data_IF_817652680362
#
_entry.id   IF_817652680362
#
_cell.length_a   1.000
_cell.length_b   1.000
_cell.length_c   1.000
_cell.angle_alpha   90.00
_cell.angle_beta   90.00
_cell.angle_gamma   90.00
#
_symmetry.space_group_name_H-M   'P 1'
#
loop_
_entity.id
_entity.type
_entity.pdbx_description
1 polymer ?
#
# COMPACT_ATOMS: atom_id res chain seq x y z
N UNK A 1 7.26 -23.92 15.34
CA UNK A 1 5.96 -22.86 14.82
C UNK A 1 4.80 -23.88 14.39
N UNK A 2 3.83 -24.61 14.54
CA UNK A 2 2.70 -25.19 13.81
C UNK A 2 2.38 -23.97 12.27
N UNK A 3 2.61 -25.02 11.46
CA UNK A 3 2.31 -24.06 9.56
C UNK A 3 0.56 -23.79 9.90
N UNK A 4 -0.35 -24.69 10.10
CA UNK A 4 -1.95 -24.50 10.69
C UNK A 4 -2.31 -23.47 11.25
N UNK A 5 -1.38 -22.77 12.38
CA UNK A 5 -1.65 -21.90 12.86
C UNK A 5 -1.10 -20.56 12.83
N UNK A 6 -0.19 -20.81 12.42
CA UNK A 6 0.64 -19.01 11.35
C UNK A 6 -0.83 -19.12 10.28
N UNK A 7 -1.22 -20.06 9.66
CA UNK A 7 -2.01 -19.64 8.25
C UNK A 7 -3.24 -18.93 8.68
N UNK A 8 -3.94 -19.83 10.07
CA UNK A 8 -5.28 -19.35 10.50
C UNK A 8 -4.74 -18.31 11.55
N UNK A 9 -4.13 -17.42 11.74
CA UNK A 9 -3.48 -16.09 11.97
C UNK A 9 -3.37 -14.94 11.27
N UNK A 10 -2.83 -15.64 9.47
CA UNK A 10 -3.07 -14.95 8.81
C UNK A 10 -4.27 -14.49 8.18
N UNK A 11 -4.81 -15.48 8.32
CA UNK A 11 -6.22 -15.71 7.52
C UNK A 11 -7.81 -14.26 8.51
N UNK A 12 -7.24 -14.34 9.98
CA UNK A 12 -7.84 -13.78 10.46
C UNK A 12 -7.76 -11.91 10.19
N UNK A 13 -6.83 -11.54 9.53
CA UNK A 13 -6.56 -10.36 8.90
C UNK A 13 -6.61 -9.95 7.54
N UNK A 14 -7.02 -10.71 7.17
CA UNK A 14 -7.46 -10.63 5.41
C UNK A 14 -8.48 -10.22 5.54
N UNK A 15 -9.05 -9.15 4.76
CA UNK A 15 -10.42 -8.25 4.69
C UNK A 15 -10.50 -8.13 2.98
N UNK A 16 -11.48 -8.83 2.15
CA UNK A 16 -11.54 -7.90 0.99
C UNK A 16 -12.33 -6.90 0.94
N UNK A 17 -13.04 -6.48 1.61
CA UNK A 17 -14.15 -5.40 1.61
C UNK A 17 -13.14 -3.94 2.56
N UNK A 18 -12.46 -4.19 3.11
CA UNK A 18 -11.02 -3.23 3.31
C UNK A 18 -10.17 -2.97 2.49
N UNK A 19 -9.88 -3.79 1.19
CA UNK A 19 -9.49 -3.83 0.19
C UNK A 19 -9.76 -2.75 -0.95
N UNK A 20 -11.30 -3.29 -1.11
CA UNK A 20 -12.27 -2.87 -2.04
C UNK A 20 -12.66 -1.29 -1.70
N UNK A 21 -12.95 -0.88 -0.15
CA UNK A 21 -12.99 0.57 0.68
C UNK A 21 -11.97 1.53 -0.17
N UNK A 22 -10.42 0.65 0.14
CA UNK A 22 -9.47 1.21 -0.22
C UNK A 22 -9.40 1.75 -1.46
N UNK A 23 -9.88 0.67 -2.87
CA UNK A 23 -9.86 0.89 -3.92
C UNK A 23 -10.24 2.09 -4.22
N UNK A 24 -11.68 2.26 -3.76
CA UNK A 24 -12.52 3.76 -3.65
C UNK A 24 -11.81 5.08 -3.29
N UNK A 25 -10.86 4.87 -2.55
CA UNK A 25 -10.27 6.12 -2.05
C UNK A 25 -9.28 6.85 -2.92
N UNK A 26 -8.83 6.25 -3.76
CA UNK A 26 -7.62 6.46 -4.94
C UNK A 26 -8.84 7.12 -6.32
N UNK A 27 -8.42 8.07 -7.13
CA UNK A 27 -8.97 8.50 -8.20
C UNK A 27 -8.59 7.22 -9.08
N UNK A 28 -9.87 6.84 -10.12
CA UNK A 28 -9.31 6.21 -11.36
C UNK A 28 -8.19 6.23 -11.69
N UNK A 29 -8.00 7.32 -12.32
CA UNK A 29 -6.94 7.75 -13.25
C UNK A 29 -5.93 8.44 -12.24
N UNK A 30 -4.72 8.27 -12.77
CA UNK A 30 -3.56 8.83 -11.41
C UNK A 30 -1.87 8.79 -12.05
N UNK A 31 -1.91 9.34 -13.53
CA UNK A 31 -1.25 10.14 -14.70
C UNK A 31 0.18 10.34 -13.72
N UNK A 32 0.95 10.21 -13.86
CA UNK A 32 2.31 10.29 -13.08
C UNK A 32 2.70 11.92 -12.81
N UNK A 33 2.43 12.40 -11.93
CA UNK A 33 2.78 14.00 -11.85
C UNK A 33 1.46 14.70 -11.99
N UNK A 34 -0.06 14.22 -12.36
CA UNK A 34 -0.85 15.11 -12.17
C UNK A 34 -1.32 14.92 -10.93
N UNK A 35 -2.34 16.27 -10.62
CA UNK A 35 -2.87 16.25 -9.51
C UNK A 35 -3.50 15.23 -8.75
N UNK A 36 -4.13 14.07 -9.89
CA UNK A 36 -4.94 12.90 -9.12
C UNK A 36 -3.79 11.49 -8.48
N UNK A 37 -2.58 11.92 -8.78
CA UNK A 37 -1.39 11.10 -8.68
C UNK A 37 -1.12 11.63 -7.24
N UNK A 38 -0.74 12.87 -7.05
CA UNK A 38 -0.32 13.43 -5.59
C UNK A 38 -1.65 13.28 -5.10
N UNK A 39 -2.87 13.05 -5.03
CA UNK A 39 -3.85 12.87 -4.03
C UNK A 39 -3.89 11.28 -4.18
N UNK A 40 -3.86 10.64 -4.64
CA UNK A 40 -3.89 9.19 -4.43
C UNK A 40 -2.54 8.78 -3.50
N UNK A 41 -1.05 9.18 -3.63
CA UNK A 41 -0.25 9.35 -2.66
C UNK A 41 -0.35 9.66 -1.74
N UNK A 42 -0.68 10.85 -1.82
CA UNK A 42 -1.66 11.19 -0.21
C UNK A 42 -2.65 10.38 0.44
N UNK A 43 -3.29 10.01 -0.24
CA UNK A 43 -4.30 8.85 0.23
C UNK A 43 -3.70 8.09 0.88
N UNK A 44 -2.62 7.11 -0.03
CA UNK A 44 -2.22 6.03 0.65
C UNK A 44 -0.99 5.79 1.92
N UNK A 45 -0.72 7.71 1.87
CA UNK A 45 -0.31 7.97 3.24
C UNK A 45 -0.73 8.29 4.34
N UNK A 46 -1.80 8.53 4.23
CA UNK A 46 -3.54 8.84 5.12
C UNK A 46 -3.70 6.75 5.36
N UNK A 47 -4.04 6.30 4.85
CA UNK A 47 -4.05 4.85 4.91
C UNK A 47 -3.16 4.11 5.83
N UNK A 48 -1.57 4.40 5.49
CA UNK A 48 -0.75 4.18 6.04
C UNK A 48 -0.56 4.19 7.61
N UNK A 49 -1.06 5.99 7.81
CA UNK A 49 -0.71 6.91 9.11
C UNK A 49 -1.89 5.74 9.78
N UNK A 50 -2.99 5.48 9.32
CA UNK A 50 -4.58 4.95 10.00
C UNK A 50 -4.09 3.79 10.51
N UNK A 51 -2.87 3.10 10.49
CA UNK A 51 -2.67 1.31 10.78
C UNK A 51 -1.69 1.81 11.68
N UNK A 52 -1.13 3.19 12.05
CA UNK A 52 0.12 3.05 12.91
C UNK A 52 1.70 3.57 12.05
N UNK A 53 1.74 3.40 11.14
CA UNK A 53 2.61 3.47 10.14
C UNK A 53 3.15 4.88 9.94
N UNK A 54 4.72 5.52 10.09
CA UNK A 54 4.65 6.31 9.65
C UNK A 54 5.68 6.63 8.08
N UNK A 55 4.17 7.62 7.14
CA UNK A 55 4.85 7.53 5.84
C UNK A 55 5.99 8.57 5.82
N UNK A 56 6.53 7.92 4.66
CA UNK A 56 7.72 9.50 4.37
C UNK A 56 7.31 9.82 2.53
N UNK A 57 7.12 10.67 2.35
CA UNK A 57 7.32 10.56 0.61
C UNK A 57 9.03 11.33 0.24
N UNK A 58 9.18 10.59 -0.69
CA UNK A 58 10.56 11.52 -1.20
C UNK A 58 10.41 12.24 -2.25
N UNK A 59 11.34 12.43 -3.31
CA UNK A 59 11.56 13.73 -4.11
C UNK A 59 11.16 12.96 -5.14
N UNK A 60 11.08 11.59 -5.88
CA UNK A 60 10.35 11.07 -7.23
C UNK A 60 8.80 10.57 -6.50
N UNK A 61 8.70 11.07 -5.28
CA UNK A 61 6.79 10.92 -5.34
C UNK A 61 6.20 9.68 -4.65
N UNK A 62 7.71 8.85 -4.25
CA UNK A 62 7.90 7.74 -3.95
C UNK A 62 7.05 7.28 -2.16
N UNK A 63 5.63 6.80 -2.14
CA UNK A 63 5.16 6.54 -0.70
C UNK A 63 5.77 5.07 0.07
N UNK A 64 6.76 5.45 0.90
CA UNK A 64 7.19 4.36 1.77
C UNK A 64 6.92 4.29 3.62
N UNK A 65 6.68 3.45 4.24
CA UNK A 65 6.78 3.19 5.46
C UNK A 65 7.13 2.13 5.69
N UNK A 66 7.51 2.05 7.04
CA UNK A 66 8.65 0.61 7.86
C UNK A 66 7.88 0.96 8.83
N UNK A 67 7.70 -0.60 9.03
CA UNK A 67 7.50 -1.43 10.86
C UNK A 67 8.93 -1.75 11.19
N UNK A 68 9.48 -1.87 12.62
CA UNK A 68 11.09 -1.68 13.08
C UNK A 68 10.69 -3.55 12.99
N UNK A 69 11.33 -3.90 12.43
CA UNK A 69 11.47 -5.36 13.18
C UNK A 69 12.13 -5.84 14.25
N UNK A 70 12.41 -7.01 14.84
CA UNK A 70 13.07 -7.51 16.06
C UNK A 70 14.57 -7.46 16.20
N UNK A 71 14.78 -7.65 15.08
CA UNK A 71 16.32 -7.98 14.65
C UNK A 71 17.14 -6.80 14.04
N UNK A 72 17.62 -5.79 14.38
CA UNK A 72 18.09 -4.36 13.45
C UNK A 72 18.98 -4.75 12.74
N UNK A 73 20.05 -5.80 12.93
CA UNK A 73 21.25 -6.27 12.01
C UNK A 73 20.62 -6.58 10.76
N UNK A 74 19.28 -7.30 10.71
CA UNK A 74 18.96 -7.64 9.09
C UNK A 74 18.46 -6.92 8.09
N UNK A 75 18.68 -7.33 6.65
CA UNK A 75 18.22 -6.43 6.10
C UNK A 75 16.82 -6.31 6.26
N UNK A 76 16.06 -5.29 5.59
CA UNK A 76 14.90 -5.20 5.83
C UNK A 76 14.10 -6.32 4.17
N UNK A 77 12.55 -6.66 4.77
CA UNK A 77 11.95 -6.93 3.67
C UNK A 77 11.18 -5.89 3.13
N UNK A 78 10.73 -5.91 1.81
CA UNK A 78 10.55 -4.75 0.98
C UNK A 78 9.23 -5.35 0.37
N UNK A 79 8.16 -4.56 0.49
CA UNK A 79 7.01 -5.53 -0.25
C UNK A 79 6.21 -3.53 -0.94
N UNK A 80 5.87 -4.05 -2.31
CA UNK A 80 5.51 -2.53 -2.99
C UNK A 80 5.05 -2.91 -4.21
N UNK A 81 4.02 -2.04 -4.87
CA UNK A 81 3.93 -1.61 -6.29
C UNK A 81 3.77 -0.23 -6.51
N UNK A 82 3.31 0.16 -7.53
CA UNK A 82 2.81 1.46 -8.57
C UNK A 82 1.60 1.63 -8.14
N UNK A 83 1.52 2.83 -7.71
CA UNK A 83 0.16 3.95 -7.50
C UNK A 83 -0.44 4.62 -8.58
N UNK A 84 0.59 5.13 -9.48
CA UNK A 84 0.38 5.75 -11.09
C UNK A 84 -0.02 5.24 -11.77
N UNK A 85 -0.61 5.65 -12.79
CA UNK A 85 -1.53 4.91 -13.96
C UNK A 85 -1.14 4.96 -15.05
N UNK A 86 -1.04 4.22 -16.28
CA UNK A 86 -1.60 5.26 -17.83
C UNK A 86 -2.79 5.24 -17.95
N UNK A 87 -2.49 6.15 -19.47
CA UNK A 87 -4.49 6.79 -19.74
C UNK A 87 -4.97 5.39 -20.06
N UNK A 88 -6.61 5.61 -19.56
CA UNK A 88 -7.70 4.72 -19.52
C UNK A 88 -7.06 3.66 -18.90
N UNK A 89 -6.96 3.72 -17.70
CA UNK A 89 -6.07 2.30 -16.96
C UNK A 89 -6.77 1.70 -16.41
N UNK A 90 -6.74 -0.05 -16.21
CA UNK A 90 -7.25 -0.63 -15.14
C UNK A 90 -7.55 -0.27 -13.89
N UNK A 91 -8.75 -0.74 -13.28
CA UNK A 91 -8.69 -0.26 -11.59
C UNK A 91 -8.14 -1.23 -10.77
N UNK A 92 -7.16 -2.38 -11.23
CA UNK A 92 -6.42 -2.82 -10.18
C UNK A 92 -4.97 -2.75 -11.10
N UNK A 93 -4.55 -2.80 -11.55
CA UNK A 93 -3.38 -1.86 -12.09
C UNK A 93 -2.40 -1.32 -11.31
N UNK A 94 -1.44 -1.75 -10.35
CA UNK A 94 -0.74 -0.92 -9.21
C UNK A 94 -1.49 -1.32 -8.42
N UNK A 95 -2.97 -0.72 -8.10
CA UNK A 95 -3.32 -0.01 -6.68
C UNK A 95 -3.95 -1.44 -5.85
N UNK A 96 -4.37 -2.24 -6.39
CA UNK A 96 -4.30 -3.59 -6.24
C UNK A 96 -3.02 -4.38 -5.11
N UNK A 97 -1.78 -3.65 -6.04
CA UNK A 97 -0.90 -4.59 -5.11
C UNK A 97 -0.45 -3.25 -4.11
N UNK A 98 -0.66 -2.09 -4.09
CA UNK A 98 -0.57 -1.16 -3.28
C UNK A 98 -1.20 -1.62 -1.39
N UNK A 99 -2.58 -2.09 -2.13
CA UNK A 99 -3.20 -1.85 -0.70
C UNK A 99 -3.75 -3.66 -0.19
N UNK A 100 -2.40 -4.35 -1.23
CA UNK A 100 -2.55 -5.88 -0.21
C UNK A 100 -0.84 -5.96 -0.43
N UNK A 101 -0.27 -4.95 -0.15
CA UNK A 101 0.90 -4.93 0.36
C UNK A 101 1.44 -4.61 1.95
#
# INVERSE_FOLDING_TARGET
>A
MNPDSWLQAVRAHLSADRVVEGLQRLPNERLAFSEADVRGRVAVAEMMSAVGLSPTIDTALNVRARTQGRELSLPPIIIGSHVDTVPAPGLYDGALGVLCG
#
